data_IF_157157231481
#
_entry.id   IF_157157231481
#
_cell.length_a   1.000
_cell.length_b   1.000
_cell.length_c   1.000
_cell.angle_alpha   90.00
_cell.angle_beta   90.00
_cell.angle_gamma   90.00
#
_symmetry.space_group_name_H-M   'P 1'
#
loop_
_entity.id
_entity.type
_entity.pdbx_description
1 polymer ?
#
# COMPACT_ATOMS: atom_id res chain seq x y z
N UNK A 1 51.07 -3.75 19.06
CA UNK A 1 49.83 -2.97 18.58
C UNK A 1 48.45 -3.72 17.83
N UNK A 2 48.70 -4.18 16.95
CA UNK A 2 47.63 -5.56 16.49
C UNK A 2 46.46 -5.91 17.42
N UNK A 3 47.30 -6.41 18.60
CA UNK A 3 46.93 -7.51 19.70
C UNK A 3 45.61 -6.15 20.57
N UNK A 4 46.16 -5.22 20.55
CA UNK A 4 45.54 -4.16 21.38
C UNK A 4 44.77 -3.76 20.44
N UNK A 5 44.30 -3.76 19.36
CA UNK A 5 43.42 -2.93 18.66
C UNK A 5 42.46 -4.30 18.58
N UNK A 6 43.01 -5.74 18.28
CA UNK A 6 41.50 -6.55 18.09
C UNK A 6 41.09 -6.99 19.60
N UNK A 7 41.63 -7.03 20.71
CA UNK A 7 41.05 -6.38 21.87
C UNK A 7 40.10 -5.57 21.87
N UNK A 8 40.62 -4.53 21.28
CA UNK A 8 39.31 -3.17 21.83
C UNK A 8 38.14 -3.13 20.74
N UNK A 9 38.22 -3.80 19.73
CA UNK A 9 37.09 -4.28 19.04
C UNK A 9 36.35 -5.11 19.74
N UNK A 10 36.87 -6.03 20.16
CA UNK A 10 36.36 -7.14 20.44
C UNK A 10 35.65 -6.87 21.76
N UNK A 11 36.02 -6.47 22.42
CA UNK A 11 35.25 -5.59 23.81
C UNK A 11 34.07 -4.48 23.58
N UNK A 12 34.27 -3.91 22.49
CA UNK A 12 33.47 -2.96 21.96
C UNK A 12 31.86 -3.40 21.42
N UNK A 13 32.16 -4.79 20.43
CA UNK A 13 31.54 -5.68 19.98
C UNK A 13 30.70 -6.29 21.36
N UNK A 14 31.55 -6.35 22.55
CA UNK A 14 30.64 -7.47 23.08
C UNK A 14 29.75 -6.42 23.97
N UNK A 15 30.49 -5.58 24.38
CA UNK A 15 29.32 -3.99 25.12
C UNK A 15 28.38 -3.59 23.90
N UNK A 16 28.44 -3.07 22.77
CA UNK A 16 27.49 -3.24 21.84
C UNK A 16 26.18 -4.96 21.86
N UNK A 17 26.58 -5.56 21.54
CA UNK A 17 25.56 -6.74 21.79
C UNK A 17 24.91 -6.81 23.19
N UNK A 18 25.51 -6.33 24.75
CA UNK A 18 24.98 -6.45 26.16
C UNK A 18 24.05 -5.25 26.00
N UNK A 19 24.39 -3.92 25.56
CA UNK A 19 23.38 -3.06 25.46
C UNK A 19 22.42 -3.14 24.37
N UNK A 20 22.68 -3.85 23.43
CA UNK A 20 21.27 -3.92 22.75
C UNK A 20 20.64 -5.44 23.51
N UNK A 21 20.93 -6.46 23.92
CA UNK A 21 19.84 -7.08 24.97
C UNK A 21 19.11 -6.89 25.45
N UNK A 22 20.42 -5.34 26.85
CA UNK A 22 19.61 -5.36 27.82
C UNK A 22 18.22 -4.48 27.19
N UNK A 23 18.51 -3.38 26.19
CA UNK A 23 17.93 -2.35 25.51
C UNK A 23 16.31 -3.29 25.48
N UNK A 24 16.59 -4.40 24.44
CA UNK A 24 14.98 -5.08 24.12
C UNK A 24 14.44 -5.80 25.29
N UNK A 25 15.32 -6.14 26.03
CA UNK A 25 14.61 -7.03 27.26
C UNK A 25 13.84 -5.99 27.98
N UNK A 26 14.04 -4.37 27.93
CA UNK A 26 13.39 -3.57 28.53
C UNK A 26 12.23 -2.98 27.27
N UNK A 27 12.17 -2.93 26.53
CA UNK A 27 11.12 -2.87 25.08
C UNK A 27 10.34 -3.81 25.39
N UNK A 28 10.47 -5.59 25.46
CA UNK A 28 9.77 -6.29 25.85
C UNK A 28 8.56 -6.02 27.36
N UNK A 29 8.84 -5.36 28.17
CA UNK A 29 8.59 -5.05 29.62
C UNK A 29 7.31 -4.34 29.55
N UNK A 30 7.84 -3.60 28.34
CA UNK A 30 6.59 -2.26 27.89
C UNK A 30 5.16 -3.00 28.31
N UNK A 31 5.16 -4.19 27.28
CA UNK A 31 3.73 -4.46 27.41
C UNK A 31 2.81 -4.87 28.53
N UNK A 32 3.61 -5.87 29.52
CA UNK A 32 3.40 -5.87 31.06
C UNK A 32 3.14 -4.59 31.51
N UNK A 33 4.05 -3.67 31.53
CA UNK A 33 4.00 -2.25 32.21
C UNK A 33 2.33 -1.99 31.73
N UNK A 34 1.73 -1.83 30.80
CA UNK A 34 0.77 -1.40 30.36
C UNK A 34 -0.36 -1.84 30.85
N UNK A 35 -0.50 -3.43 30.92
CA UNK A 35 -1.05 -4.35 31.10
C UNK A 35 -2.13 -4.77 30.52
N UNK A 36 -0.90 -4.89 29.11
CA UNK A 36 -1.51 -5.98 27.99
C UNK A 36 -1.26 -7.28 27.59
N UNK A 37 -1.94 -8.23 27.49
CA UNK A 37 -1.59 -9.46 27.13
C UNK A 37 -1.41 -9.44 25.56
N UNK A 38 -0.57 -10.70 25.20
CA UNK A 38 -0.28 -11.17 23.80
C UNK A 38 1.16 -12.33 23.74
N UNK A 39 0.87 -12.51 22.93
CA UNK A 39 2.04 -13.57 22.55
C UNK A 39 3.83 -13.44 22.87
N UNK A 40 4.44 -14.14 23.65
CA UNK A 40 5.51 -14.26 23.84
C UNK A 40 6.66 -14.19 22.81
N UNK A 41 7.39 -12.61 22.63
CA UNK A 41 8.11 -12.52 21.98
C UNK A 41 9.40 -13.32 21.62
N UNK A 42 10.10 -13.60 20.73
CA UNK A 42 11.18 -13.72 20.32
C UNK A 42 11.88 -12.82 20.57
N UNK A 43 13.36 -13.19 21.54
CA UNK A 43 14.28 -11.95 21.99
C UNK A 43 15.13 -11.16 20.69
N UNK A 44 14.77 -11.18 19.80
CA UNK A 44 15.74 -11.20 18.75
C UNK A 44 14.69 -10.58 17.62
N UNK A 45 13.17 -11.62 17.11
CA UNK A 45 12.40 -11.24 15.86
C UNK A 45 11.34 -10.45 16.59
N UNK A 46 10.60 -10.41 17.75
CA UNK A 46 9.70 -10.43 18.26
C UNK A 46 8.94 -11.60 17.88
N UNK A 47 7.55 -11.23 17.54
CA UNK A 47 6.52 -12.65 17.34
C UNK A 47 6.49 -12.37 15.51
N UNK A 48 7.30 -11.82 14.79
CA UNK A 48 7.75 -11.93 13.26
C UNK A 48 8.20 -13.27 12.91
N UNK A 49 8.81 -14.02 13.97
CA UNK A 49 9.16 -15.42 14.60
C UNK A 49 8.41 -16.25 13.41
N UNK A 50 7.34 -16.17 14.29
CA UNK A 50 5.89 -17.65 14.23
C UNK A 50 5.50 -16.75 12.94
N UNK A 51 5.29 -15.61 12.00
CA UNK A 51 4.60 -15.48 11.41
C UNK A 51 6.07 -15.86 9.96
N UNK A 52 6.81 -15.98 9.94
CA UNK A 52 8.14 -16.35 9.11
C UNK A 52 7.79 -18.21 9.25
N UNK A 53 7.76 -18.52 10.30
CA UNK A 53 7.80 -20.02 10.69
C UNK A 53 6.64 -20.58 10.07
N UNK A 54 5.38 -19.91 10.25
CA UNK A 54 4.27 -20.25 9.72
C UNK A 54 4.40 -20.13 8.11
N UNK A 55 4.88 -19.04 7.32
CA UNK A 55 4.88 -19.13 6.18
C UNK A 55 5.97 -19.88 5.30
N UNK A 56 6.68 -20.16 6.04
CA UNK A 56 8.12 -20.66 5.79
C UNK A 56 7.24 -22.09 5.39
N UNK A 57 6.85 -22.90 6.54
CA UNK A 57 6.24 -24.04 6.71
C UNK A 57 4.50 -24.40 5.58
N UNK A 58 4.05 -23.06 5.03
CA UNK A 58 2.26 -23.25 4.55
C UNK A 58 2.83 -23.21 3.17
N UNK A 59 3.82 -22.38 2.87
CA UNK A 59 4.58 -21.83 1.60
C UNK A 59 3.33 -20.45 1.39
N UNK A 60 2.66 -20.30 2.36
CA UNK A 60 1.84 -18.75 1.78
C UNK A 60 1.96 -17.78 2.72
N UNK A 61 1.68 -16.66 2.80
CA UNK A 61 1.33 -15.85 4.21
C UNK A 61 -0.09 -15.79 4.82
N UNK A 62 0.21 -16.63 5.57
CA UNK A 62 -1.75 -16.62 6.60
C UNK A 62 -1.70 -15.47 7.53
N UNK A 63 -0.89 -14.38 7.83
CA UNK A 63 -1.09 -13.55 8.67
C UNK A 63 -2.36 -13.32 9.52
N UNK A 64 -3.64 -13.30 8.58
CA UNK A 64 -4.90 -13.06 9.07
C UNK A 64 -5.30 -13.87 10.05
N UNK A 65 -5.03 -15.36 9.43
CA UNK A 65 -5.61 -16.36 10.73
C UNK A 65 -4.49 -16.44 11.29
N UNK A 66 -3.18 -16.38 11.60
CA UNK A 66 -2.59 -16.02 12.51
C UNK A 66 -3.33 -14.90 13.61
N UNK A 67 -3.61 -14.10 13.21
CA UNK A 67 -4.21 -12.06 13.98
C UNK A 67 -5.39 -13.18 14.17
N UNK A 68 -6.19 -14.21 13.87
CA UNK A 68 -7.41 -14.82 14.22
C UNK A 68 -7.19 -15.57 15.42
N UNK A 69 -6.38 -16.04 15.41
CA UNK A 69 -6.07 -17.15 16.34
C UNK A 69 -5.23 -16.45 17.85
N UNK A 70 -4.86 -15.39 17.65
CA UNK A 70 -4.17 -14.29 18.93
C UNK A 70 -5.25 -13.99 19.61
N UNK A 71 -6.43 -13.06 18.23
CA UNK A 71 -7.40 -12.73 19.18
C UNK A 71 -8.64 -13.71 20.07
N UNK A 72 -8.63 -14.76 19.64
CA UNK A 72 -9.43 -15.93 20.03
C UNK A 72 -8.76 -16.24 21.92
N UNK A 73 -7.45 -16.42 21.82
CA UNK A 73 -6.80 -16.20 22.81
C UNK A 73 -6.20 -15.19 23.77
N UNK A 74 -6.23 -14.28 23.25
CA UNK A 74 -5.49 -12.84 24.07
C UNK A 74 -6.76 -11.65 24.43
N UNK A 75 -8.16 -12.21 23.63
CA UNK A 75 -8.87 -11.44 23.26
C UNK A 75 -9.30 -10.27 22.33
N UNK A 76 -9.96 -8.79 22.43
CA UNK A 76 -10.26 -7.90 21.37
C UNK A 76 -8.50 -7.06 21.37
N UNK A 77 -8.14 -7.12 22.44
CA UNK A 77 -6.75 -5.85 22.69
C UNK A 77 -5.63 -7.10 23.13
N UNK A 78 -4.65 -6.70 22.35
CA UNK A 78 -3.69 -7.50 22.94
C UNK A 78 -2.43 -6.82 22.04
N UNK A 79 -1.10 -6.99 22.91
CA UNK A 79 0.00 -6.33 22.56
C UNK A 79 1.54 -7.61 21.75
N UNK A 80 1.61 -7.06 20.49
CA UNK A 80 2.60 -7.61 19.46
C UNK A 80 3.96 -7.40 19.70
N UNK A 81 4.95 -7.83 19.18
CA UNK A 81 6.50 -7.20 18.82
C UNK A 81 6.50 -7.56 17.49
N UNK A 82 7.16 -6.45 16.48
CA UNK A 82 7.86 -6.22 15.29
C UNK A 82 8.70 -6.20 15.82
N UNK A 83 10.10 -7.23 15.71
CA UNK A 83 11.53 -7.30 15.89
C UNK A 83 11.21 -6.39 17.57
N UNK A 84 11.45 -5.22 18.44
CA UNK A 84 11.83 -4.71 18.95
C UNK A 84 10.39 -3.49 19.01
N UNK A 85 9.73 -3.12 18.52
CA UNK A 85 8.20 -2.33 18.40
C UNK A 85 7.12 -3.03 18.59
N UNK A 86 6.73 -2.52 19.68
CA UNK A 86 4.99 -2.75 20.23
C UNK A 86 4.40 -2.35 19.51
N UNK A 87 3.24 -3.18 19.32
CA UNK A 87 2.25 -2.74 18.21
C UNK A 87 1.00 -3.41 18.92
N UNK A 88 0.06 -2.36 19.17
CA UNK A 88 -1.19 -3.00 19.83
C UNK A 88 -2.09 -3.22 18.83
N UNK A 89 -2.63 -4.50 18.93
CA UNK A 89 -3.94 -4.94 18.01
C UNK A 89 -5.59 -4.71 18.58
N UNK A 90 -6.46 -4.13 18.14
CA UNK A 90 -7.17 -3.88 18.26
C UNK A 90 -8.32 -4.49 17.33
N UNK A 91 -9.84 -4.86 17.91
CA UNK A 91 -10.94 -5.55 17.04
C UNK A 91 -12.16 -5.10 17.81
N UNK A 92 -12.33 -4.36 18.93
CA UNK A 92 -13.73 -3.55 18.85
C UNK A 92 -13.70 -2.47 18.40
N UNK A 93 -15.03 -2.44 17.84
CA UNK A 93 -15.53 -1.18 17.56
C UNK A 93 -15.34 0.07 18.34
N UNK A 94 -15.36 0.56 19.40
CA UNK A 94 -15.15 1.49 20.39
C UNK A 94 -13.51 1.51 20.61
N UNK A 95 -12.49 1.17 20.59
CA UNK A 95 -10.90 1.65 20.73
C UNK A 95 -10.64 1.91 19.15
N UNK A 96 -11.48 1.10 18.43
CA UNK A 96 -11.06 1.49 16.60
C UNK A 96 -11.33 3.43 16.83
N UNK A 97 -12.85 3.31 17.26
CA UNK A 97 -13.43 4.56 17.10
C UNK A 97 -12.70 5.76 18.01
N UNK A 98 -11.63 5.41 18.85
CA UNK A 98 -11.39 5.87 19.91
C UNK A 98 -9.91 6.41 18.85
N UNK A 99 -9.29 5.68 18.16
CA UNK A 99 -8.12 5.54 18.14
C UNK A 99 -8.19 6.80 16.06
N UNK A 100 -9.53 6.55 15.53
CA UNK A 100 -9.25 6.49 14.30
C UNK A 100 -10.26 7.73 13.78
N UNK A 101 -11.67 8.09 15.09
CA UNK A 101 -11.82 9.14 15.33
C UNK A 101 -11.61 10.26 16.40
N UNK A 102 -12.27 9.63 17.29
CA UNK A 102 -12.02 10.82 18.72
C UNK A 102 -10.44 11.40 19.17
N UNK A 103 -9.27 10.90 19.02
CA UNK A 103 -8.04 10.98 19.51
C UNK A 103 -7.18 10.82 17.95
N UNK A 104 -7.66 11.15 16.91
CA UNK A 104 -7.56 10.97 15.64
C UNK A 104 -5.62 11.45 15.57
N UNK A 105 -5.82 12.90 16.01
CA UNK A 105 -4.87 14.10 16.27
C UNK A 105 -3.67 13.01 17.14
N UNK A 106 -4.18 12.28 18.20
CA UNK A 106 -2.20 11.42 18.60
C UNK A 106 -2.25 10.35 18.00
N UNK A 107 -3.06 10.11 17.11
CA UNK A 107 -2.38 8.83 16.00
C UNK A 107 -2.29 8.95 14.61
N UNK A 108 -2.44 9.90 14.15
CA UNK A 108 -2.13 10.65 12.98
C UNK A 108 -1.52 9.90 11.94
N UNK A 109 -0.08 9.53 12.64
CA UNK A 109 1.51 9.11 12.02
C UNK A 109 1.09 7.47 11.51
N UNK A 110 1.80 7.28 10.52
CA UNK A 110 1.82 5.82 10.29
C UNK A 110 3.04 5.73 10.85
N UNK A 111 3.20 3.75 10.53
CA UNK A 111 4.58 3.52 10.94
C UNK A 111 5.59 3.71 9.31
N UNK A 112 6.79 4.05 9.81
CA UNK A 112 7.63 4.46 8.52
C UNK A 112 8.45 3.47 8.50
N UNK A 113 8.67 1.90 7.90
CA UNK A 113 9.83 1.58 8.12
C UNK A 113 11.27 1.64 8.04
N UNK A 114 11.85 1.34 9.05
CA UNK A 114 13.55 2.16 8.70
C UNK A 114 13.79 2.12 7.34
N UNK A 115 13.89 1.10 6.86
CA UNK A 115 14.38 0.65 5.55
C UNK A 115 13.53 2.04 4.70
N UNK A 116 13.00 2.85 4.54
CA UNK A 116 11.88 3.89 3.88
C UNK A 116 12.58 5.29 4.38
N UNK A 117 12.80 4.79 5.67
CA UNK A 117 13.16 6.65 6.52
C UNK A 117 15.12 7.08 5.90
N UNK A 118 15.30 6.16 5.32
CA UNK A 118 16.88 6.91 5.07
C UNK A 118 16.71 6.52 3.50
N UNK A 119 15.97 6.37 2.60
CA UNK A 119 15.75 6.69 1.27
C UNK A 119 15.95 8.21 0.63
N UNK A 120 15.95 8.88 -0.23
CA UNK A 120 15.52 10.18 -0.91
C UNK A 120 14.18 10.57 -0.66
N UNK A 121 12.93 9.33 -1.28
CA UNK A 121 12.33 9.53 -1.28
C UNK A 121 10.98 9.29 -0.31
N UNK A 122 11.38 9.41 1.33
CA UNK A 122 10.25 9.38 1.77
C UNK A 122 9.66 10.22 2.63
N UNK A 123 10.31 11.78 2.60
CA UNK A 123 10.53 12.19 4.04
C UNK A 123 9.18 13.19 3.77
N UNK A 124 8.39 13.37 2.27
CA UNK A 124 7.44 14.11 2.25
C UNK A 124 6.05 13.42 1.30
N UNK A 125 6.12 11.88 1.44
CA UNK A 125 4.82 11.15 1.14
C UNK A 125 4.10 10.92 2.17
N UNK A 126 3.03 11.29 1.51
CA UNK A 126 1.57 11.53 2.00
C UNK A 126 1.28 10.42 3.29
N UNK A 127 1.86 8.94 3.26
CA UNK A 127 1.59 7.85 4.00
C UNK A 127 3.14 8.55 5.40
N UNK A 128 4.05 9.13 4.71
CA UNK A 128 5.07 8.97 5.58
C UNK A 128 5.31 10.19 6.88
N UNK A 129 4.67 11.49 6.04
CA UNK A 129 4.94 12.68 6.90
C UNK A 129 4.05 12.63 8.09
N UNK A 130 4.56 13.64 9.31
CA UNK A 130 4.51 13.39 10.81
C UNK A 130 3.95 15.05 10.40
N UNK A 131 2.67 14.59 12.07
CA UNK A 131 2.14 15.35 12.51
C UNK A 131 1.15 16.38 10.94
N UNK A 132 1.25 17.26 11.34
CA UNK A 132 0.68 18.27 9.97
C UNK A 132 1.19 18.87 8.88
N UNK A 133 1.92 17.68 8.48
CA UNK A 133 2.19 17.24 7.04
C UNK A 133 1.53 16.58 6.15
N UNK A 134 0.74 15.29 6.65
CA UNK A 134 -0.17 14.73 6.10
C UNK A 134 -1.36 15.76 6.05
N UNK A 135 -1.83 16.27 6.79
CA UNK A 135 -2.63 17.84 6.69
C UNK A 135 -2.24 18.77 5.29
N UNK A 136 -0.93 18.96 5.34
CA UNK A 136 -0.81 19.97 3.75
C UNK A 136 -0.71 18.72 2.77
N UNK A 137 -0.18 17.74 2.64
CA UNK A 137 0.24 16.89 1.18
C UNK A 137 -1.61 16.62 1.01
N UNK A 138 -2.13 15.88 2.31
CA UNK A 138 -3.73 15.53 1.82
C UNK A 138 -4.27 16.48 1.04
N UNK A 139 -4.24 17.67 1.51
CA UNK A 139 -5.13 19.00 1.46
C UNK A 139 -5.05 19.45 -0.42
N UNK A 140 -3.35 18.83 -0.87
CA UNK A 140 -3.52 19.28 -2.34
C UNK A 140 -3.68 18.07 -3.35
N UNK A 141 -3.74 16.89 -2.62
CA UNK A 141 -4.03 16.07 -3.63
C UNK A 141 -5.31 15.53 -3.74
N UNK A 142 -6.29 15.46 -2.33
CA UNK A 142 -7.55 15.20 -2.67
C UNK A 142 -8.75 16.03 -3.59
N UNK A 143 -8.17 17.13 -3.93
CA UNK A 143 -9.14 17.68 -5.22
C UNK A 143 -9.00 17.02 -6.52
N UNK A 144 -8.05 16.00 -6.62
CA UNK A 144 -7.73 15.31 -7.76
C UNK A 144 -8.74 14.12 -7.66
N UNK A 145 -10.04 13.68 -6.55
CA UNK A 145 -10.63 12.88 -6.47
C UNK A 145 -11.91 13.51 -6.66
N UNK A 146 -12.39 14.95 -7.07
CA UNK A 146 -13.45 14.96 -6.73
C UNK A 146 -14.26 14.64 -8.26
N UNK A 147 -15.62 14.67 -7.62
CA UNK A 147 -16.30 13.98 -9.07
C UNK A 147 -16.38 14.51 -10.66
N UNK A 148 -16.52 16.28 -10.58
CA UNK A 148 -15.34 16.17 -11.83
C UNK A 148 -13.95 15.99 -12.26
N UNK A 149 -13.48 15.73 -11.54
CA UNK A 149 -11.97 15.65 -11.88
C UNK A 149 -12.18 13.92 -12.55
N UNK A 150 -13.03 13.12 -11.89
CA UNK A 150 -13.01 11.56 -11.97
C UNK A 150 -13.85 11.42 -13.36
N UNK A 151 -15.00 12.52 -13.67
CA UNK A 151 -15.69 12.56 -14.62
C UNK A 151 -15.06 12.77 -15.95
N UNK A 152 -13.94 14.17 -16.09
CA UNK A 152 -13.19 14.18 -16.94
C UNK A 152 -11.92 13.07 -17.43
N UNK A 153 -11.16 12.27 -16.22
CA UNK A 153 -10.72 10.71 -16.07
C UNK A 153 -11.63 9.56 -16.83
N UNK A 154 -12.82 9.81 -16.90
CA UNK A 154 -13.26 8.54 -16.78
C UNK A 154 -13.21 8.41 -19.21
N UNK A 155 -13.30 9.28 -19.54
CA UNK A 155 -13.01 9.39 -21.28
C UNK A 155 -11.82 8.24 -21.40
N UNK A 156 -10.44 8.57 -20.24
CA UNK A 156 -9.19 8.27 -21.01
C UNK A 156 -8.97 6.70 -20.16
N UNK A 157 -9.75 6.69 -18.96
CA UNK A 157 -10.46 5.04 -18.29
C UNK A 157 -10.81 4.06 -19.22
N UNK A 158 -11.86 4.37 -20.06
CA UNK A 158 -12.64 3.60 -21.19
C UNK A 158 -11.64 3.46 -22.27
N UNK A 159 -10.95 4.54 -23.02
CA UNK A 159 -9.85 4.18 -23.98
C UNK A 159 -8.91 3.06 -23.28
N UNK A 160 -8.49 2.91 -22.62
CA UNK A 160 -7.41 1.96 -22.38
C UNK A 160 -8.17 0.91 -21.90
N UNK A 161 -9.45 0.95 -21.25
CA UNK A 161 -10.31 -0.58 -20.93
C UNK A 161 -10.81 -1.25 -22.81
N UNK A 162 -10.79 -0.49 -23.18
CA UNK A 162 -10.79 -0.70 -25.23
C UNK A 162 -9.59 -1.48 -25.52
N UNK A 163 -8.76 -1.44 -25.25
CA UNK A 163 -7.61 -1.75 -25.84
C UNK A 163 -7.34 -3.06 -24.88
N UNK A 164 -7.61 -3.18 -23.25
CA UNK A 164 -7.44 -4.04 -23.01
C UNK A 164 -8.49 -5.15 -23.26
N UNK A 165 -9.34 -5.06 -23.26
CA UNK A 165 -10.58 -5.82 -24.40
C UNK A 165 -10.39 -6.31 -25.81
N UNK A 166 -9.65 -6.15 -26.44
CA UNK A 166 -8.37 -6.08 -27.86
C UNK A 166 -8.10 -7.44 -27.32
N UNK A 167 -7.02 -6.86 -26.20
CA UNK A 167 -5.93 -7.70 -25.97
C UNK A 167 -6.22 -9.31 -25.43
N UNK A 168 -7.74 -9.14 -24.29
CA UNK A 168 -8.17 -10.37 -24.45
C UNK A 168 -8.99 -11.37 -25.27
N UNK A 169 -9.03 -10.48 -26.03
CA UNK A 169 -10.24 -10.89 -27.41
C UNK A 169 -9.38 -11.71 -28.08
N UNK A 170 -8.51 -11.42 -28.60
CA UNK A 170 -6.60 -12.02 -28.96
C UNK A 170 -6.32 -13.27 -28.25
N UNK A 171 -6.07 -13.06 -26.94
CA UNK A 171 -5.89 -14.04 -26.36
C UNK A 171 -6.96 -15.07 -26.49
N UNK A 172 -7.97 -14.85 -26.13
CA UNK A 172 -9.21 -15.76 -26.11
C UNK A 172 -9.63 -16.54 -27.48
N UNK A 173 -9.03 -16.31 -28.55
CA UNK A 173 -9.05 -16.49 -29.96
C UNK A 173 -8.30 -17.93 -30.00
N UNK A 174 -7.28 -17.98 -29.00
CA UNK A 174 -5.83 -19.05 -29.09
C UNK A 174 -6.91 -20.32 -28.33
N UNK A 175 -7.68 -20.62 -27.46
CA UNK A 175 -8.29 -21.28 -26.87
C UNK A 175 -7.28 -21.73 -25.33
N UNK A 176 -5.84 -20.76 -25.41
CA UNK A 176 -5.27 -21.33 -24.21
C UNK A 176 -5.50 -20.67 -22.80
N UNK A 177 -5.35 -21.92 -21.89
CA UNK A 177 -5.34 -20.74 -20.55
C UNK A 177 -4.02 -19.83 -20.06
N UNK A 178 -4.38 -18.53 -19.96
CA UNK A 178 -3.66 -17.64 -19.27
C UNK A 178 -3.55 -17.09 -17.86
N UNK A 179 -2.43 -16.90 -17.36
CA UNK A 179 -2.76 -15.85 -15.88
C UNK A 179 -2.74 -14.29 -16.19
N UNK A 180 -4.34 -13.95 -16.09
CA UNK A 180 -5.13 -12.35 -16.55
C UNK A 180 -4.15 -11.52 -15.67
N UNK A 181 -3.22 -12.10 -13.97
CA UNK A 181 -3.32 -11.15 -13.13
C UNK A 181 -2.16 -9.99 -14.04
N UNK A 182 -1.49 -10.58 -15.14
CA UNK A 182 -0.11 -9.48 -15.56
C UNK A 182 -1.44 -8.84 -17.08
N UNK A 183 -2.14 -9.06 -17.05
CA UNK A 183 -2.68 -8.40 -17.86
C UNK A 183 -3.31 -7.06 -16.91
N UNK A 184 -4.39 -7.33 -16.41
CA UNK A 184 -4.53 -6.58 -15.15
C UNK A 184 -3.37 -5.71 -14.38
N UNK A 185 -2.60 -6.36 -14.54
CA UNK A 185 -1.03 -5.38 -14.43
C UNK A 185 -1.08 -4.36 -15.03
N UNK A 186 -0.97 -4.76 -16.24
CA UNK A 186 -0.65 -3.67 -17.78
C UNK A 186 -1.78 -2.26 -17.52
N UNK A 187 -3.34 -3.41 -17.42
CA UNK A 187 -4.29 -2.04 -17.57
C UNK A 187 -4.33 -1.00 -16.64
N UNK A 188 -3.94 -1.38 -15.33
CA UNK A 188 -4.03 -0.65 -14.29
C UNK A 188 -3.05 0.39 -14.17
N UNK A 189 -1.59 -0.22 -14.85
CA UNK A 189 -0.53 0.60 -14.45
C UNK A 189 -0.04 1.82 -16.26
N UNK A 190 -1.15 1.18 -17.23
CA UNK A 190 -1.55 2.21 -18.46
C UNK A 190 -2.40 3.34 -17.74
N UNK A 191 -3.74 2.54 -17.27
CA UNK A 191 -4.86 3.46 -16.89
C UNK A 191 -4.10 4.74 -15.34
N UNK A 192 -3.24 4.24 -14.97
CA UNK A 192 -2.46 5.14 -13.51
C UNK A 192 -1.42 6.53 -14.27
N UNK A 193 -0.71 5.61 -15.48
CA UNK A 193 0.46 6.10 -16.29
C UNK A 193 -0.38 7.79 -16.96
N UNK A 194 -1.54 7.30 -17.77
CA UNK A 194 -2.16 8.80 -18.20
C UNK A 194 -3.13 9.04 -17.29
N UNK A 195 -3.89 9.22 -16.71
CA UNK A 195 -4.63 9.73 -15.45
C UNK A 195 -3.83 10.43 -14.52
N UNK A 196 -2.63 9.91 -13.75
CA UNK A 196 -2.19 10.98 -12.68
C UNK A 196 -0.85 11.30 -13.63
N UNK A 197 -0.36 11.34 -14.72
CA UNK A 197 1.00 11.89 -15.66
C UNK A 197 0.65 12.14 -16.43
N UNK A 198 -0.43 12.35 -17.32
CA UNK A 198 -0.39 12.14 -19.01
C UNK A 198 0.48 11.85 -19.51
N UNK A 199 0.71 10.21 -18.92
CA UNK A 199 2.06 9.51 -20.17
C UNK A 199 1.15 8.88 -20.41
N UNK A 200 1.46 8.31 -21.94
CA UNK A 200 0.96 6.99 -22.87
C UNK A 200 1.87 6.15 -22.81
N UNK A 201 1.56 5.05 -21.86
CA UNK A 201 2.61 3.99 -21.89
C UNK A 201 1.76 2.93 -22.93
N UNK A 202 2.78 2.24 -23.66
CA UNK A 202 2.18 1.14 -24.03
C UNK A 202 2.05 -0.51 -23.71
N UNK A 203 2.32 -0.41 -21.54
CA UNK A 203 2.37 -1.43 -20.97
C UNK A 203 1.40 -2.20 -21.22
N UNK A 204 0.23 -2.55 -22.12
CA UNK A 204 -0.51 -3.53 -22.26
C UNK A 204 -0.15 -4.53 -23.01
N UNK A 205 0.68 -3.74 -24.14
CA UNK A 205 1.03 -4.59 -25.64
C UNK A 205 2.40 -4.95 -25.36
N UNK A 206 3.33 -4.22 -25.02
CA UNK A 206 4.92 -4.50 -24.69
C UNK A 206 5.16 -3.97 -23.02
N UNK A 207 5.34 -5.60 -23.23
CA UNK A 207 5.71 -6.06 -21.43
C UNK A 207 7.49 -5.10 -21.41
N UNK A 208 7.83 -5.10 -22.17
CA UNK A 208 9.55 -4.49 -22.03
C UNK A 208 9.60 -3.07 -21.77
N UNK A 209 8.29 -2.44 -21.81
CA UNK A 209 8.28 -0.96 -21.36
C UNK A 209 9.07 -1.06 -20.39
N UNK A 210 9.79 0.55 -20.12
CA UNK A 210 10.63 0.91 -19.15
C UNK A 210 9.72 1.15 -18.02
N UNK A 211 8.59 1.62 -18.08
CA UNK A 211 7.91 2.21 -16.64
C UNK A 211 6.81 0.97 -16.33
N UNK A 212 6.75 -0.05 -17.12
CA UNK A 212 6.16 -1.77 -16.69
C UNK A 212 7.62 -2.46 -15.86
N UNK A 213 8.22 -2.53 -16.24
CA UNK A 213 9.54 -3.36 -15.88
C UNK A 213 9.97 -2.58 -14.53
N UNK A 214 9.92 -1.56 -14.40
CA UNK A 214 10.64 -0.89 -13.13
C UNK A 214 10.03 -0.65 -12.03
N UNK A 215 7.99 -0.48 -12.82
CA UNK A 215 6.96 -0.66 -11.66
C UNK A 215 6.81 -2.04 -11.09
N UNK A 216 6.73 -3.18 -11.56
CA UNK A 216 7.01 -4.48 -11.43
C UNK A 216 8.04 -4.37 -10.40
N UNK A 217 9.09 -4.43 -10.97
CA UNK A 217 10.46 -4.54 -10.34
C UNK A 217 10.46 -4.24 -8.84
N UNK A 218 9.94 -2.91 -8.83
CA UNK A 218 9.72 -2.16 -7.28
C UNK A 218 9.00 -3.18 -6.40
N UNK A 219 7.93 -3.30 -7.07
CA UNK A 219 6.73 -4.11 -6.37
C UNK A 219 7.62 -5.19 -5.12
N UNK A 220 8.35 -6.39 -6.08
CA UNK A 220 8.58 -7.29 -6.14
C UNK A 220 9.64 -6.89 -5.21
N UNK A 221 10.41 -6.10 -5.25
CA UNK A 221 11.29 -5.96 -4.51
C UNK A 221 11.54 -5.10 -2.99
N UNK A 222 9.81 -4.70 -3.11
CA UNK A 222 9.45 -3.92 -1.27
C UNK A 222 9.01 -5.58 -0.76
N UNK A 223 8.83 -6.33 -1.33
CA UNK A 223 8.06 -7.31 -0.94
C UNK A 223 8.81 -8.06 0.92
N UNK A 224 8.95 -7.78 1.60
CA UNK A 224 8.92 -7.90 2.97
C UNK A 224 9.85 -9.60 2.85
N UNK A 225 9.77 -10.62 1.82
CA UNK A 225 10.43 -11.78 1.47
C UNK A 225 11.63 -11.84 1.58
N UNK A 226 12.09 -10.37 1.08
CA UNK A 226 14.07 -10.47 1.19
C UNK A 226 14.68 -9.72 2.17
N UNK A 227 13.67 -8.39 2.51
CA UNK A 227 14.17 -7.65 3.52
C UNK A 227 14.11 -7.68 5.26
N UNK A 228 14.06 -9.04 5.31
CA UNK A 228 14.25 -9.38 6.97
C UNK A 228 14.77 -8.57 7.83
N UNK A 229 15.85 -8.47 7.74
CA UNK A 229 16.96 -7.24 8.58
C UNK A 229 16.75 -6.09 9.30
N UNK A 230 15.78 -5.58 8.30
CA UNK A 230 15.94 -4.65 8.32
C UNK A 230 14.73 -3.54 9.52
N UNK A 231 13.57 -4.23 9.65
CA UNK A 231 12.45 -4.40 10.48
C UNK A 231 13.00 -4.66 12.22
N UNK A 232 14.10 -5.54 11.43
CA UNK A 232 14.67 -6.33 13.39
C UNK A 232 15.64 -5.70 13.65
N UNK A 233 16.81 -5.03 13.25
CA UNK A 233 17.57 -4.00 13.67
C UNK A 233 17.62 -2.20 13.30
N UNK A 234 17.20 -2.11 14.58
CA UNK A 234 16.97 -0.67 13.89
C UNK A 234 17.80 0.37 14.21
N UNK A 235 18.75 -0.56 15.15
CA UNK A 235 20.28 -0.04 15.99
C UNK A 235 21.42 0.32 14.58
N UNK A 236 20.94 -0.51 13.60
CA UNK A 236 21.70 -0.82 12.65
C UNK A 236 20.83 0.13 11.06
N UNK A 237 20.46 1.08 11.73
CA UNK A 237 19.87 1.54 10.24
C UNK A 237 20.84 2.87 9.59
N UNK A 238 22.39 3.13 10.26
CA UNK A 238 22.65 4.26 9.90
C UNK A 238 23.90 3.29 8.69
N UNK A 239 24.37 1.83 8.87
CA UNK A 239 24.74 1.04 7.94
C UNK A 239 23.89 1.11 6.63
N UNK A 240 22.64 0.85 7.24
CA UNK A 240 21.49 0.64 6.20
C UNK A 240 21.71 2.16 4.89
N UNK A 241 21.56 2.94 5.58
CA UNK A 241 21.78 4.38 4.52
C UNK A 241 22.78 4.01 3.62
N UNK A 242 24.22 2.88 4.16
CA UNK A 242 25.54 3.15 3.37
C UNK A 242 24.85 1.66 2.03
N UNK A 243 24.73 1.04 2.59
CA UNK A 243 23.94 -0.53 1.91
C UNK A 243 22.91 -0.30 0.62
N UNK A 244 21.78 0.86 1.01
CA UNK A 244 20.82 1.02 0.56
C UNK A 244 21.27 0.91 -1.34
N UNK A 245 22.11 1.70 -1.91
CA UNK A 245 22.48 1.94 -3.22
C UNK A 245 23.04 0.54 -4.01
N UNK A 246 23.50 -0.70 -2.92
CA UNK A 246 23.56 -1.74 -3.73
C UNK A 246 22.52 -2.71 -3.68
N UNK A 247 20.86 -2.39 -3.02
CA UNK A 247 20.01 -3.19 -2.79
C UNK A 247 19.43 -3.30 -4.17
N UNK A 248 18.38 -4.33 -4.45
CA UNK A 248 17.68 -4.74 -5.40
C UNK A 248 16.59 -3.61 -5.14
N UNK A 249 16.34 -3.27 -4.02
CA UNK A 249 15.27 -1.70 -3.87
C UNK A 249 15.58 -0.68 -4.68
N UNK A 250 16.76 -0.08 -4.89
CA UNK A 250 17.45 0.96 -5.05
C UNK A 250 17.43 0.77 -6.27
N UNK A 251 17.49 -0.25 -7.04
CA UNK A 251 17.89 -0.42 -8.46
C UNK A 251 16.44 -0.78 -9.28
N UNK A 252 15.43 -0.22 -8.47
CA UNK A 252 14.15 -0.79 -9.04
C UNK A 252 13.63 0.61 -8.59
N UNK A 253 13.97 1.34 -7.65
CA UNK A 253 13.54 2.83 -7.15
C UNK A 253 14.02 3.93 -8.03
N UNK A 254 15.39 3.99 -8.25
CA UNK A 254 15.90 4.92 -8.77
C UNK A 254 15.58 5.25 -10.37
N UNK A 255 15.48 4.32 -10.63
CA UNK A 255 15.00 4.27 -12.20
C UNK A 255 13.28 5.40 -12.44
N UNK A 256 12.90 5.15 -11.54
CA UNK A 256 11.38 4.94 -11.34
C UNK A 256 11.16 6.21 -10.85
N UNK A 257 11.65 6.91 -10.02
CA UNK A 257 12.06 8.65 -9.53
C UNK A 257 12.69 8.87 -10.48
N UNK A 258 13.64 9.01 -11.29
CA UNK A 258 14.53 9.42 -12.50
C UNK A 258 13.52 9.76 -13.78
N UNK A 259 12.62 8.83 -14.04
CA UNK A 259 11.71 8.58 -14.99
C UNK A 259 10.16 9.95 -14.59
N UNK A 260 10.08 9.46 -13.37
CA UNK A 260 9.05 10.88 -12.98
C UNK A 260 9.73 12.22 -12.87
N UNK A 261 11.02 12.44 -12.82
CA UNK A 261 11.81 13.38 -12.60
C UNK A 261 11.93 14.12 -14.06
N UNK A 262 12.20 13.24 -14.82
CA UNK A 262 11.86 13.63 -16.43
C UNK A 262 10.49 14.11 -16.81
N UNK A 263 9.21 13.37 -16.18
CA UNK A 263 8.37 13.72 -16.78
C UNK A 263 7.87 14.85 -16.40
N UNK A 264 8.47 15.48 -14.82
CA UNK A 264 7.98 16.24 -14.27
C UNK A 264 8.81 17.64 -14.96
N UNK A 265 9.66 17.47 -15.27
CA UNK A 265 10.71 18.77 -16.34
C UNK A 265 9.42 19.07 -17.30
N UNK A 266 9.56 18.06 -18.28
CA UNK A 266 8.46 18.46 -19.68
C UNK A 266 7.37 18.94 -19.19
N UNK A 267 6.53 18.48 -18.06
CA UNK A 267 5.75 19.48 -17.59
C UNK A 267 5.61 20.61 -17.35
N UNK A 268 6.75 20.88 -16.54
CA UNK A 268 6.72 22.53 -16.38
C UNK A 268 7.21 23.26 -17.29
N UNK A 269 7.42 22.69 -18.71
CA UNK A 269 7.95 23.02 -19.87
C UNK A 269 7.18 23.48 -20.75
N UNK A 270 5.84 23.37 -20.78
CA UNK A 270 4.49 23.39 -20.90
C UNK A 270 3.55 22.04 -21.82
N UNK A 271 4.48 20.92 -21.63
CA UNK A 271 3.88 19.59 -22.15
C UNK A 271 2.27 19.12 -21.69
N UNK A 272 1.26 19.12 -22.45
CA UNK A 272 -0.24 19.08 -21.55
C UNK A 272 -0.12 20.02 -20.79
N UNK A 273 -0.23 21.21 -20.93
CA UNK A 273 -0.52 22.65 -20.00
C UNK A 273 -2.60 22.50 -19.63
N UNK A 274 -3.10 21.97 -20.51
CA UNK A 274 -4.77 21.57 -20.34
C UNK A 274 -5.02 20.34 -19.64
N UNK A 275 -4.42 19.58 -19.38
CA UNK A 275 -4.62 17.93 -19.30
C UNK A 275 -5.39 18.52 -17.76
N UNK A 276 -6.08 17.41 -16.98
CA UNK A 276 -6.62 16.83 -16.18
C UNK A 276 -6.00 15.63 -14.90
N UNK A 277 -5.08 15.90 -14.42
CA UNK A 277 -4.34 15.01 -14.27
C UNK A 277 -3.57 15.36 -12.85
N UNK A 278 -3.47 14.25 -12.07
CA UNK A 278 -2.70 14.91 -10.41
C UNK A 278 -1.65 15.79 -10.79
N UNK A 279 -0.57 15.28 -11.84
CA UNK A 279 0.72 15.80 -11.96
C UNK A 279 0.55 17.71 -11.79
N UNK A 280 -0.39 18.16 -12.86
CA UNK A 280 -0.93 19.25 -12.58
C UNK A 280 -1.32 19.95 -12.02
N UNK A 281 -2.15 19.02 -11.15
CA UNK A 281 -2.74 19.65 -9.88
C UNK A 281 -1.04 19.71 -8.29
N UNK A 282 -0.82 19.12 -9.09
CA UNK A 282 0.48 19.08 -7.94
C UNK A 282 1.92 20.78 -7.96
N UNK A 283 1.77 20.65 -9.54
CA UNK A 283 2.60 21.61 -9.94
C UNK A 283 1.73 22.98 -9.78
N UNK A 284 0.59 22.91 -10.02
CA UNK A 284 -0.29 24.38 -9.49
C UNK A 284 0.05 24.53 -8.26
N UNK A 285 0.14 23.20 -7.26
CA UNK A 285 -0.04 23.61 -5.53
C UNK A 285 1.77 24.05 -5.38
N UNK A 286 2.93 23.66 -6.17
CA UNK A 286 3.56 24.11 -6.34
C UNK A 286 3.51 25.88 -6.44
N UNK A 287 3.38 26.65 -7.09
CA UNK A 287 3.46 27.50 -7.23
C UNK A 287 2.48 28.49 -6.59
N UNK A 288 1.93 27.79 -5.55
CA UNK A 288 1.17 28.38 -4.33
C UNK A 288 2.12 29.45 -3.56
N UNK A 289 2.00 30.35 -3.00
CA UNK A 289 3.47 30.91 -2.18
C UNK A 289 2.54 31.46 -0.90
N UNK A 290 1.69 30.51 -0.48
CA UNK A 290 1.23 30.67 1.18
C UNK A 290 0.95 28.92 1.57
N UNK A 291 1.34 27.69 0.47
CA UNK A 291 0.89 26.77 0.56
C UNK A 291 1.34 25.80 -0.24
N UNK A 292 2.85 26.43 -0.93
CA UNK A 292 3.44 25.65 -1.79
C UNK A 292 4.08 24.18 -1.60
N UNK A 293 4.17 23.21 -2.33
CA UNK A 293 4.47 22.02 -2.37
C UNK A 293 6.40 22.41 -3.28
N UNK A 294 7.16 21.68 -2.51
CA UNK A 294 8.37 21.49 -2.98
C UNK A 294 8.74 20.47 -4.49
N UNK A 295 9.01 20.73 -5.88
CA UNK A 295 9.42 20.10 -6.60
C UNK A 295 9.67 18.35 -5.79
N UNK A 296 10.89 18.21 -5.01
CA UNK A 296 10.55 17.19 -4.67
C UNK A 296 9.36 16.36 -3.70
N UNK A 297 8.46 16.78 -3.12
CA UNK A 297 7.14 16.55 -2.53
C UNK A 297 6.27 16.20 -3.82
N UNK A 298 6.59 17.04 -4.78
CA UNK A 298 6.00 16.44 -5.95
C UNK A 298 6.02 15.07 -6.50
N UNK A 299 7.22 15.09 -6.88
CA UNK A 299 8.44 13.55 -7.47
C UNK A 299 7.57 12.37 -6.74
N UNK A 300 7.72 13.32 -5.39
CA UNK A 300 7.52 11.68 -4.07
C UNK A 300 6.25 11.46 -4.03
N UNK A 301 4.83 12.35 -4.27
CA UNK A 301 3.54 11.87 -4.16
C UNK A 301 3.29 11.72 -5.67
N UNK A 302 3.77 12.39 -6.43
CA UNK A 302 3.19 10.93 -7.81
C UNK A 302 4.16 9.69 -7.72
N UNK A 303 5.42 9.36 -7.12
CA UNK A 303 5.50 8.01 -6.63
C UNK A 303 4.78 6.86 -5.82
N UNK A 304 4.39 7.83 -4.95
CA UNK A 304 3.61 7.00 -4.31
C UNK A 304 1.64 6.46 -5.10
N UNK A 305 1.50 7.26 -5.52
CA UNK A 305 0.62 7.03 -6.65
C UNK A 305 0.38 6.51 -7.87
N UNK A 306 1.50 6.39 -8.37
CA UNK A 306 1.76 4.96 -9.70
C UNK A 306 1.99 3.94 -8.77
N UNK A 307 2.58 3.69 -7.46
CA UNK A 307 2.22 2.28 -6.97
C UNK A 307 1.25 1.98 -6.41
N UNK A 308 0.43 3.12 -5.26
CA UNK A 308 -0.83 2.41 -5.22
C UNK A 308 -2.24 2.26 -5.94
N UNK A 309 -2.31 3.32 -7.55
CA UNK A 309 -3.09 2.66 -8.35
C UNK A 309 -2.71 1.66 -9.12
N UNK A 310 -1.45 1.06 -9.53
CA UNK A 310 -1.08 -0.04 -10.04
C UNK A 310 -1.20 -1.02 -9.38
N UNK A 311 -0.71 -1.72 -8.22
CA UNK A 311 -1.02 -2.71 -7.74
C UNK A 311 -1.87 -3.33 -7.04
N UNK A 312 -2.88 -2.17 -6.14
CA UNK A 312 -3.63 -2.72 -5.56
C UNK A 312 -5.38 -2.96 -5.89
N UNK A 313 -5.43 -2.19 -7.69
CA UNK A 313 -6.49 -2.39 -8.50
C UNK A 313 -6.20 -3.14 -8.83
N UNK A 314 -5.01 -4.12 -9.47
CA UNK A 314 -4.82 -5.53 -10.57
C UNK A 314 -5.12 -6.42 -9.35
N UNK A 315 -4.68 -6.36 -8.56
CA UNK A 315 -4.83 -7.80 -7.16
C UNK A 315 -6.41 -7.52 -7.15
N UNK A 316 -7.11 -6.19 -6.78
CA UNK A 316 -8.64 -6.38 -6.92
C UNK A 316 -9.29 -7.14 -8.00
N UNK A 317 -8.68 -6.27 -8.85
CA UNK A 317 -9.10 -7.15 -10.14
C UNK A 317 -9.51 -8.52 -10.62
N UNK A 318 -8.30 -9.07 -10.00
CA UNK A 318 -7.81 -10.37 -10.24
C UNK A 318 -8.42 -11.18 -9.27
N UNK A 319 -8.89 -11.04 -8.06
CA UNK A 319 -9.85 -11.32 -7.05
C UNK A 319 -11.29 -11.65 -7.54
N UNK A 320 -11.31 -10.32 -8.12
CA UNK A 320 -13.00 -10.50 -8.18
C UNK A 320 -13.19 -11.43 -9.42
N UNK A 321 -12.35 -10.99 -10.40
CA UNK A 321 -12.57 -12.21 -11.66
C UNK A 321 -12.36 -13.91 -11.34
N UNK A 322 -11.52 -14.08 -10.09
CA UNK A 322 -11.33 -15.44 -9.36
C UNK A 322 -12.43 -15.26 -9.00
N UNK A 323 -13.23 -15.04 -8.16
CA UNK A 323 -14.83 -15.16 -7.59
C UNK A 323 -15.74 -14.95 -8.33
N UNK A 324 -15.71 -14.41 -9.63
CA UNK A 324 -17.02 -14.27 -10.17
C UNK A 324 -16.43 -15.68 -11.22
N UNK A 325 -15.88 -15.94 -11.41
CA UNK A 325 -15.32 -17.52 -12.67
C UNK A 325 -15.35 -18.86 -10.95
N UNK A 326 -15.88 -18.26 -9.96
CA UNK A 326 -16.45 -19.30 -9.28
C UNK A 326 -17.87 -19.38 -8.84
N UNK A 327 -18.22 -18.70 -8.75
CA UNK A 327 -19.69 -18.29 -8.51
C UNK A 327 -20.45 -17.42 -10.00
N UNK A 328 -20.70 -18.75 -10.60
CA UNK A 328 -21.48 -18.13 -11.94
C UNK A 328 -22.82 -17.65 -11.78
N UNK A 329 -23.62 -17.94 -10.60
CA UNK A 329 -24.93 -17.34 -10.37
C UNK A 329 -24.63 -16.06 -9.81
N UNK A 330 -23.57 -15.40 -9.25
CA UNK A 330 -22.88 -14.38 -9.13
C UNK A 330 -23.03 -13.15 -10.42
N UNK A 331 -21.78 -14.14 -11.46
CA UNK A 331 -21.41 -13.42 -12.77
C UNK A 331 -22.70 -12.90 -13.21
N UNK A 332 -23.43 -13.83 -13.19
CA UNK A 332 -24.89 -14.14 -14.25
C UNK A 332 -25.78 -12.46 -13.95
N UNK A 333 -25.91 -12.99 -12.47
CA UNK A 333 -26.64 -11.75 -11.94
C UNK A 333 -25.96 -10.11 -11.97
N UNK A 334 -24.48 -10.17 -11.90
CA UNK A 334 -24.41 -8.90 -11.91
C UNK A 334 -24.21 -8.82 -13.70
N UNK A 335 -24.37 -9.98 -14.81
CA UNK A 335 -24.50 -9.21 -16.03
C UNK A 335 -25.77 -8.67 -16.43
N UNK A 336 -26.83 -9.50 -16.01
CA UNK A 336 -28.25 -8.97 -15.83
C UNK A 336 -28.49 -7.18 -15.73
N UNK A 337 -27.68 -6.97 -14.29
CA UNK A 337 -27.84 -5.44 -14.25
C UNK A 337 -27.09 -4.73 -15.14
N UNK A 338 -26.09 -5.19 -15.75
CA UNK A 338 -25.15 -4.51 -16.74
C UNK A 338 -25.82 -4.14 -17.75
N UNK A 339 -26.28 -5.18 -18.59
CA UNK A 339 -26.93 -5.21 -19.75
C UNK A 339 -28.52 -4.47 -19.79
N UNK A 340 -29.18 -4.56 -18.26
CA UNK A 340 -30.35 -3.33 -17.74
C UNK A 340 -29.99 -2.04 -17.76
N UNK A 341 -28.96 -1.57 -17.34
CA UNK A 341 -28.42 -0.28 -16.91
C UNK A 341 -27.92 0.25 -18.61
N UNK A 342 -27.36 -0.77 -19.63
CA UNK A 342 -26.97 -0.13 -20.63
C UNK A 342 -28.51 -0.09 -21.39
N UNK A 343 -29.46 -0.36 -20.91
CA UNK A 343 -30.46 -0.61 -21.89
C UNK A 343 -31.40 0.63 -21.90
N UNK A 344 -31.27 0.92 -20.30
CA UNK A 344 -32.33 2.36 -19.62
C UNK A 344 -31.54 3.65 -19.50
N UNK A 345 -30.19 3.31 -19.48
CA UNK A 345 -29.39 4.56 -19.48
C UNK A 345 -29.44 5.47 -20.53
N UNK A 346 -29.55 6.30 -21.13
CA UNK A 346 -29.32 6.97 -21.78
C UNK A 346 -27.30 7.70 -22.01
N UNK A 347 -26.85 6.99 -23.10
CA UNK A 347 -25.56 6.93 -23.20
C UNK A 347 -24.60 5.92 -22.72
N UNK A 348 -25.25 4.57 -22.72
CA UNK A 348 -25.04 3.69 -22.16
C UNK A 348 -24.28 3.19 -20.50
N UNK A 349 -23.04 3.09 -20.55
CA UNK A 349 -22.39 2.81 -19.51
C UNK A 349 -21.55 3.93 -19.80
N UNK A 350 -21.43 4.72 -18.84
CA UNK A 350 -21.02 6.22 -18.51
C UNK A 350 -21.03 6.05 -16.82
N UNK A 351 -19.75 7.55 -16.55
CA UNK A 351 -19.66 7.34 -14.94
C UNK A 351 -20.72 7.59 -14.43
N UNK A 352 -21.70 7.94 -14.48
CA UNK A 352 -22.98 8.53 -13.37
C UNK A 352 -24.25 7.06 -13.49
N UNK A 353 -24.03 6.25 -14.57
CA UNK A 353 -24.55 5.02 -14.99
C UNK A 353 -23.64 3.71 -13.95
N UNK A 354 -22.62 3.61 -14.21
CA UNK A 354 -21.86 2.99 -13.43
C UNK A 354 -22.17 2.88 -11.87
N UNK A 355 -22.24 4.40 -11.22
CA UNK A 355 -22.22 4.98 -9.57
C UNK A 355 -24.08 4.31 -9.22
N UNK A 356 -24.59 3.97 -10.56
CA UNK A 356 -26.34 3.25 -10.04
C UNK A 356 -26.76 2.66 -9.75
N UNK A 357 -25.48 1.18 -10.64
CA UNK A 357 -25.13 -0.28 -10.46
C UNK A 357 -25.00 -0.42 -9.04
N UNK A 358 -26.45 -1.29 -8.34
CA UNK A 358 -26.87 -1.50 -6.75
C UNK A 358 -25.93 -2.41 -6.66
N UNK A 359 -25.95 -3.70 -7.78
CA UNK A 359 -25.03 -5.04 -7.49
C UNK A 359 -23.67 -4.99 -7.68
N UNK A 360 -23.48 -4.28 -8.77
CA UNK A 360 -21.76 -3.73 -8.82
C UNK A 360 -21.24 -3.43 -7.63
N UNK A 361 -21.92 -2.16 -7.20
CA UNK A 361 -21.69 -1.40 -5.72
C UNK A 361 -21.52 -2.24 -4.48
N UNK A 362 -22.51 -3.38 -4.44
CA UNK A 362 -22.49 -4.03 -3.27
C UNK A 362 -21.26 -5.17 -3.21
N UNK A 363 -20.12 -4.85 -2.92
CA UNK A 363 -19.34 -5.35 -2.50
C UNK A 363 -19.21 -5.83 -1.41
N UNK A 364 -20.68 -6.73 -0.94
CA UNK A 364 -20.92 -7.32 0.29
C UNK A 364 -20.79 -8.26 0.42
N UNK A 365 -19.79 -8.88 1.94
CA UNK A 365 -19.97 -10.14 2.05
C UNK A 365 -21.12 -11.18 2.06
N UNK A 366 -22.49 -11.26 2.11
CA UNK A 366 -23.23 -11.80 1.86
C UNK A 366 -23.20 -12.61 0.56
N UNK A 367 -22.28 -12.53 -0.13
CA UNK A 367 -22.24 -13.07 -1.98
C UNK A 367 -20.98 -13.49 -1.99
N UNK A 368 -20.22 -13.85 -1.11
CA UNK A 368 -18.78 -13.97 -1.43
C UNK A 368 -18.36 -14.68 -0.21
N UNK A 369 -18.06 -15.74 0.81
CA UNK A 369 -18.09 -16.12 2.14
C UNK A 369 -16.69 -15.93 2.52
N UNK A 370 -15.65 -15.66 1.42
CA UNK A 370 -13.82 -15.23 1.83
C UNK A 370 -13.46 -14.31 1.06
N UNK A 371 -13.98 -12.72 1.07
CA UNK A 371 -13.83 -11.88 0.83
C UNK A 371 -13.15 -10.92 2.39
N UNK A 372 -12.67 -11.48 2.97
CA UNK A 372 -12.07 -11.24 4.20
C UNK A 372 -10.69 -10.30 4.36
N UNK A 373 -10.29 -9.87 2.88
CA UNK A 373 -8.57 -9.45 2.59
C UNK A 373 -8.49 -8.00 2.72
N UNK A 374 -10.00 -7.26 2.21
CA UNK A 374 -9.94 -5.76 1.96
C UNK A 374 -10.48 -4.85 3.03
N UNK A 375 -11.40 -5.69 3.45
CA UNK A 375 -12.66 -4.69 4.66
C UNK A 375 -12.55 -5.53 5.31
N UNK A 376 -12.55 -5.28 6.64
CA UNK A 376 -12.43 -6.27 8.14
C UNK A 376 -14.31 -5.40 8.68
N UNK A 377 -15.33 -6.12 8.68
CA UNK A 377 -16.10 -5.84 10.15
C UNK A 377 -16.65 -7.09 10.23
N UNK A 378 -16.52 -7.03 11.74
CA UNK A 378 -17.38 -8.74 12.42
C UNK A 378 -18.76 -7.69 12.69
N UNK A 379 -18.93 -8.93 12.93
CA UNK A 379 -20.91 -8.80 13.09
C UNK A 379 -21.01 -8.83 15.05
N UNK A 380 -21.69 -8.12 15.15
CA UNK A 380 -22.40 -8.05 16.36
C UNK A 380 -20.78 -7.37 18.12
N UNK A 381 -21.48 -6.28 18.16
CA UNK A 381 -21.00 -5.49 19.81
C UNK A 381 -21.58 -5.76 20.41
N UNK A 382 -21.08 -6.20 21.41
CA UNK A 382 -21.06 -6.79 23.24
C UNK A 382 -20.60 -5.49 23.74
N UNK A 383 -21.56 -4.49 24.28
CA UNK A 383 -21.27 -3.51 25.35
C UNK A 383 -20.41 -3.72 26.69
N UNK A 384 -19.04 -2.94 26.94
CA UNK A 384 -18.81 -2.46 28.19
C UNK A 384 -17.73 -1.60 28.55
N UNK A 385 -18.50 -0.76 29.25
CA UNK A 385 -18.16 0.91 29.90
C UNK A 385 -16.72 0.36 30.67
N UNK A 386 -15.53 1.04 29.74
CA UNK A 386 -14.53 1.60 30.66
C UNK A 386 -14.26 3.16 31.21
N UNK A 387 -14.17 2.89 32.48
CA UNK A 387 -13.95 4.17 32.97
C UNK A 387 -12.46 4.70 32.94
N UNK A 388 -11.93 5.01 32.08
CA UNK A 388 -10.19 6.00 32.46
C UNK A 388 -10.21 6.84 33.40
N UNK A 389 -9.19 6.44 34.41
CA UNK A 389 -8.98 7.36 35.00
C UNK A 389 -7.59 8.11 34.83
N UNK A 390 -7.71 9.88 35.08
CA UNK A 390 -7.01 10.72 34.15
C UNK A 390 -5.55 10.74 35.14
#
# INVERSE_FOLDING_TARGET
MAFLILTAIFVSFITFIGYILVTRRERFRLRGKIGLTGPEPHWFLGNLKEIVERKEKLGYDDSNEWFNVLHKKFGETFGIYFGTQMNIVLSNEEDIKEVFIKNFSNFSDRIVPPIFVENKLNASLLQNTYATGWKHTRSAIAPIFATGKMKAMHETINSKIETFLEILKEKSESGEKWDIYEDFQGLTLDVIGKCAFAIDSNCQRDRNDVFYVNARKFISNIDIRHSKIIIILPELSWLWRFMYKYTGLAAAEIPLVDGLSDVYERRRGGEGSDSVDLLKLLLDREDDKTKGMTKQEVIENCFAFLLAGYETTSTAMTYCSYLLSKYPEVQQKLNEEIEETKRTKQGGLNYDSIHQMKYLDAGEPDLIPDCNGVIIRPKDPVRLNLKLRK
#
